data_IF_410711115298
#
_entry.id   IF_410711115298
#
_cell.length_a   1.000
_cell.length_b   1.000
_cell.length_c   1.000
_cell.angle_alpha   90.00
_cell.angle_beta   90.00
_cell.angle_gamma   90.00
#
_symmetry.space_group_name_H-M   'P 1'
#
loop_
_entity.id
_entity.type
_entity.pdbx_description
1 polymer ?
#
# COMPACT_ATOMS: atom_id res chain seq x y z
N UNK A 1 1.60 3.66 -13.80
CA UNK A 1 0.20 3.85 -14.80
C UNK A 1 -0.53 3.32 -13.65
N UNK A 2 -2.18 3.25 -14.07
CA UNK A 2 -3.19 2.95 -12.65
C UNK A 2 -4.01 1.74 -13.22
N UNK A 3 -3.61 0.66 -14.31
CA UNK A 3 -4.26 -0.29 -14.14
C UNK A 3 -5.67 -0.49 -14.38
N UNK A 4 -6.57 1.04 -14.61
CA UNK A 4 -7.65 0.86 -15.09
C UNK A 4 -8.47 0.33 -16.06
N UNK A 5 -7.54 -0.30 -16.90
CA UNK A 5 -7.79 -0.76 -17.82
C UNK A 5 -7.75 -2.48 -17.90
N UNK A 6 -7.47 -2.65 -16.69
CA UNK A 6 -7.89 -3.80 -16.04
C UNK A 6 -6.70 -4.86 -16.73
N UNK A 7 -5.40 -4.38 -16.94
CA UNK A 7 -4.43 -5.51 -17.69
C UNK A 7 -3.95 -5.84 -19.25
N UNK A 8 -5.07 -4.14 -20.26
CA UNK A 8 -5.21 -4.62 -21.86
C UNK A 8 -2.89 -4.38 -22.05
N UNK A 9 -2.77 -3.20 -21.42
CA UNK A 9 -1.36 -2.92 -21.26
C UNK A 9 0.03 -2.92 -20.37
N UNK A 10 -0.63 -3.20 -19.37
CA UNK A 10 0.08 -3.77 -18.24
C UNK A 10 -0.15 -4.97 -17.37
N UNK A 11 0.56 -6.23 -17.69
CA UNK A 11 0.00 -7.46 -17.06
C UNK A 11 -0.26 -7.63 -15.02
N UNK A 12 0.26 -6.82 -15.02
CA UNK A 12 0.29 -6.39 -13.26
C UNK A 12 -0.05 -5.07 -12.89
N UNK A 13 -0.66 -4.33 -11.89
CA UNK A 13 -0.78 -3.15 -11.27
C UNK A 13 0.78 -2.84 -10.92
N UNK A 14 0.74 -2.06 -11.36
CA UNK A 14 2.17 -1.17 -10.90
C UNK A 14 2.14 -0.25 -9.63
N UNK A 15 1.61 -0.92 -8.57
CA UNK A 15 1.83 -0.80 -6.90
C UNK A 15 2.62 -1.12 -6.13
N UNK A 16 3.32 -0.62 -5.47
CA UNK A 16 4.64 -0.80 -4.86
C UNK A 16 4.85 -0.38 -3.20
N UNK A 17 5.24 -1.52 -2.09
CA UNK A 17 5.13 -1.34 -0.81
C UNK A 17 6.79 -0.79 -0.97
N UNK A 18 7.18 0.04 0.44
CA UNK A 18 8.47 1.23 0.82
C UNK A 18 9.79 0.09 0.28
N UNK A 19 9.13 -1.62 0.57
CA UNK A 19 10.65 -2.44 0.13
C UNK A 19 11.52 -1.60 -1.22
N UNK A 20 10.61 -1.38 -1.94
CA UNK A 20 11.09 -1.54 -3.20
C UNK A 20 11.48 -0.21 -3.84
N UNK A 21 10.73 0.63 -2.89
CA UNK A 21 11.61 2.28 -3.27
C UNK A 21 12.83 2.13 -2.21
N UNK A 22 13.09 1.39 -1.23
CA UNK A 22 14.47 1.27 -0.41
C UNK A 22 15.32 0.30 -1.52
N UNK A 23 14.96 -0.82 -2.20
CA UNK A 23 15.79 -1.03 -2.75
C UNK A 23 16.45 -0.25 -4.04
N UNK A 24 15.63 0.59 -4.83
CA UNK A 24 15.25 1.31 -5.99
C UNK A 24 15.72 3.27 -5.72
N UNK A 25 16.20 2.85 -4.45
CA UNK A 25 16.88 5.13 -4.12
C UNK A 25 17.40 4.79 -2.41
N UNK A 26 17.96 5.64 -2.15
CA UNK A 26 18.36 6.05 -1.09
C UNK A 26 17.82 6.81 -0.11
N UNK A 27 16.54 7.08 -0.47
CA UNK A 27 15.24 7.62 0.37
C UNK A 27 15.23 7.22 1.79
N UNK A 28 15.17 6.13 1.71
CA UNK A 28 14.78 5.36 3.31
C UNK A 28 15.32 5.44 4.08
N UNK A 29 17.30 5.76 3.86
CA UNK A 29 18.17 5.57 4.86
C UNK A 29 18.10 7.07 5.85
N UNK A 30 17.55 8.19 5.64
CA UNK A 30 16.95 9.54 6.01
C UNK A 30 15.86 9.88 6.48
N UNK A 31 14.74 8.81 5.97
CA UNK A 31 13.42 8.69 6.09
C UNK A 31 12.72 8.63 7.84
N UNK A 32 12.15 9.81 8.14
CA UNK A 32 11.60 9.70 9.05
C UNK A 32 10.58 8.32 9.60
N UNK A 33 9.95 7.62 8.41
CA UNK A 33 9.45 6.57 8.22
C UNK A 33 10.22 5.43 8.33
N UNK A 34 9.69 4.18 9.51
CA UNK A 34 10.25 2.66 8.99
C UNK A 34 9.85 2.00 7.81
N UNK A 35 10.42 1.68 6.88
CA UNK A 35 10.11 0.90 5.69
C UNK A 35 9.01 -0.62 6.37
N UNK A 36 9.90 -1.21 7.42
CA UNK A 36 9.61 -2.57 7.99
C UNK A 36 7.87 -2.23 8.36
N UNK A 37 7.75 -1.38 8.87
CA UNK A 37 6.08 -1.17 9.63
C UNK A 37 5.34 -1.08 8.90
N UNK A 38 3.90 -1.56 8.58
CA UNK A 38 3.03 -1.35 8.05
C UNK A 38 1.81 -0.81 8.69
N UNK A 39 2.04 -0.47 10.19
CA UNK A 39 0.55 0.60 10.87
C UNK A 39 1.65 0.70 12.04
N UNK A 40 1.04 2.12 12.32
CA UNK A 40 1.61 3.05 13.63
C UNK A 40 2.29 4.28 13.25
N UNK A 41 2.61 5.30 14.27
CA UNK A 41 2.89 6.28 13.93
C UNK A 41 4.56 6.21 13.34
N UNK A 42 5.52 5.44 13.27
CA UNK A 42 6.41 5.55 12.26
C UNK A 42 6.34 4.70 10.99
N UNK A 43 5.60 3.67 10.97
CA UNK A 43 4.87 3.15 9.63
C UNK A 43 4.92 4.12 8.29
N UNK A 44 6.07 3.51 7.40
CA UNK A 44 5.88 4.43 6.23
C UNK A 44 4.37 4.23 5.14
N UNK A 45 4.13 5.54 4.52
CA UNK A 45 2.68 5.14 4.02
C UNK A 45 2.26 4.36 3.29
N UNK A 46 3.54 4.48 2.12
CA UNK A 46 3.67 3.84 1.08
C UNK A 46 3.80 1.83 1.15
N UNK A 47 3.90 1.71 2.76
CA UNK A 47 3.71 0.05 3.20
C UNK A 47 2.73 -0.02 3.23
N UNK A 48 1.71 0.92 4.44
CA UNK A 48 0.38 0.93 4.65
C UNK A 48 -0.60 0.89 3.69
N UNK A 49 -0.26 1.30 2.74
CA UNK A 49 -1.37 1.90 1.55
C UNK A 49 -1.24 0.64 0.28
N UNK A 50 0.22 0.14 0.17
CA UNK A 50 0.34 -0.85 -1.13
C UNK A 50 -0.49 -2.05 0.00
N UNK A 51 -0.40 -2.66 1.28
CA UNK A 51 -1.04 -3.80 1.88
C UNK A 51 -2.47 -3.82 1.65
N UNK A 52 -3.17 -2.04 2.40
CA UNK A 52 -4.58 -1.83 2.60
C UNK A 52 -5.18 -1.97 0.30
N UNK A 53 -4.53 -1.17 -0.31
CA UNK A 53 -4.66 -1.74 -1.75
C UNK A 53 -4.69 -3.36 -2.24
N UNK A 54 -3.97 -4.30 -1.80
CA UNK A 54 -4.07 -5.93 -2.17
C UNK A 54 -5.42 -6.15 -1.44
N UNK A 55 -5.65 -5.62 -0.10
CA UNK A 55 -6.61 -6.31 0.83
C UNK A 55 -8.13 -6.01 0.15
N UNK A 56 -7.77 -4.54 -0.29
CA UNK A 56 -9.44 -4.39 -0.80
C UNK A 56 -9.58 -4.86 -1.96
N UNK A 57 -8.66 -5.10 -2.86
CA UNK A 57 -8.23 -5.46 -4.19
C UNK A 57 -8.64 -6.96 -4.47
N UNK A 58 -8.21 -7.92 -3.52
CA UNK A 58 -7.53 -9.67 -3.53
C UNK A 58 -8.51 -10.04 -4.22
N UNK A 59 -9.62 -10.20 -4.81
CA UNK A 59 -10.79 -11.06 -5.37
C UNK A 59 -10.05 -10.68 -7.12
N UNK A 60 -9.89 -9.77 -7.72
CA UNK A 60 -9.87 -8.99 -8.85
C UNK A 60 -8.47 -9.42 -9.11
N UNK A 61 -7.39 -9.06 -8.27
CA UNK A 61 -5.89 -9.88 -8.34
C UNK A 61 -5.91 -10.89 -8.41
N UNK A 62 -6.68 -12.03 -7.75
CA UNK A 62 -6.52 -13.42 -7.88
C UNK A 62 -6.46 -14.03 -9.01
N UNK A 63 -7.07 -13.32 -10.01
CA UNK A 63 -7.30 -13.77 -11.37
C UNK A 63 -5.44 -13.34 -12.73
N UNK A 64 -4.98 -12.68 -11.85
CA UNK A 64 -3.67 -12.82 -12.20
C UNK A 64 -3.26 -12.67 -11.27
N UNK A 65 -2.11 -14.36 -12.32
CA UNK A 65 -1.27 -15.53 -11.73
C UNK A 65 -0.17 -14.59 -11.11
N UNK A 66 0.32 -13.67 -11.67
CA UNK A 66 1.73 -12.85 -11.17
C UNK A 66 1.46 -12.27 -9.82
N UNK A 67 0.35 -12.22 -9.38
CA UNK A 67 0.24 -11.64 -7.71
C UNK A 67 0.12 -12.76 -6.82
N UNK A 68 -0.51 -13.87 -7.23
CA UNK A 68 -0.65 -15.38 -6.14
C UNK A 68 0.27 -15.26 -5.16
N UNK A 69 1.56 -15.03 -5.15
CA UNK A 69 2.54 -14.87 -3.96
C UNK A 69 2.48 -14.41 -2.94
N UNK A 70 2.28 -12.60 -3.14
CA UNK A 70 1.88 -11.61 -2.62
C UNK A 70 0.41 -11.80 -1.79
N UNK A 71 -0.68 -12.27 -2.55
CA UNK A 71 -1.84 -12.83 -2.12
C UNK A 71 -2.00 -13.48 -0.82
N UNK A 72 -0.99 -14.92 -1.24
CA UNK A 72 -0.62 -16.13 -0.02
C UNK A 72 -0.26 -15.36 0.91
N UNK A 73 0.67 -14.20 0.82
CA UNK A 73 1.30 -13.30 2.08
C UNK A 73 0.01 -12.66 2.46
N UNK A 74 -0.80 -12.05 1.91
CA UNK A 74 -1.85 -11.54 2.80
C UNK A 74 -3.35 -12.45 3.17
N UNK A 75 -2.96 -13.24 3.39
CA UNK A 75 -4.39 -14.48 3.62
C UNK A 75 -3.06 -14.92 4.68
N UNK A 76 -2.18 -14.96 4.89
CA UNK A 76 -1.07 -15.63 6.25
C UNK A 76 -1.66 -14.21 7.55
N UNK A 77 -1.55 -12.74 7.19
CA UNK A 77 -1.87 -11.75 7.84
C UNK A 77 -3.23 -12.35 9.14
N UNK A 78 -2.99 -11.94 10.19
CA UNK A 78 -4.64 -12.38 10.73
C UNK A 78 -4.94 -10.75 10.70
N UNK A 79 -6.75 -11.33 11.51
CA UNK A 79 -7.68 -10.25 11.04
C UNK A 79 -7.31 -8.75 12.21
N UNK A 80 -6.76 -8.62 13.28
CA UNK A 80 -6.27 -8.21 13.97
C UNK A 80 -5.18 -7.07 12.95
N UNK A 81 -4.56 -7.43 12.72
CA UNK A 81 -3.33 -6.79 12.10
C UNK A 81 -3.72 -6.26 10.41
N UNK A 82 -4.73 -6.91 9.62
CA UNK A 82 -5.46 -6.49 8.70
C UNK A 82 -6.22 -5.68 8.73
N UNK A 83 -7.01 -5.63 10.56
CA UNK A 83 -7.78 -4.17 10.63
C UNK A 83 -6.98 -3.19 10.73
N UNK A 84 -5.55 -3.14 11.47
CA UNK A 84 -4.98 -2.12 11.99
C UNK A 84 -4.30 -1.29 10.37
N UNK A 85 -4.22 -2.05 9.54
CA UNK A 85 -3.49 -2.16 8.32
C UNK A 85 -4.61 -0.67 7.79
N UNK A 86 -5.83 -1.35 7.85
CA UNK A 86 -7.34 -0.10 7.28
C UNK A 86 -7.43 0.69 8.07
N UNK A 87 -7.25 0.75 9.41
CA UNK A 87 -7.43 1.93 10.20
C UNK A 87 -6.15 2.88 9.95
N UNK A 88 -5.31 3.04 9.62
CA UNK A 88 -4.09 3.53 9.68
C UNK A 88 -4.13 4.19 8.12
N UNK A 89 -4.01 3.58 7.14
CA UNK A 89 -4.77 3.87 5.68
C UNK A 89 -6.00 4.65 5.58
N UNK A 90 -6.91 4.56 6.25
CA UNK A 90 -7.66 5.44 6.55
C UNK A 90 -7.57 6.96 7.49
N UNK A 91 -6.66 6.64 8.65
CA UNK A 91 -6.32 7.66 9.21
C UNK A 91 -5.64 8.44 8.33
N UNK A 92 -4.69 8.09 7.38
CA UNK A 92 -3.93 9.27 6.46
C UNK A 92 -4.42 9.37 5.28
N UNK A 93 -5.61 8.47 4.62
CA UNK A 93 -6.58 9.54 3.75
C UNK A 93 -7.20 10.37 4.49
N UNK A 94 -7.66 10.08 6.01
CA UNK A 94 -8.63 11.37 6.40
C UNK A 94 -8.04 12.85 6.74
N UNK A 95 -6.49 12.56 7.09
CA UNK A 95 -5.18 13.92 7.50
C UNK A 95 -4.98 14.30 6.11
N UNK A 96 -5.18 13.72 4.78
CA UNK A 96 -4.25 14.41 3.58
C UNK A 96 -5.39 14.91 3.31
N UNK A 97 -6.69 14.33 2.96
CA UNK A 97 -8.06 14.94 2.33
C UNK A 97 -8.47 15.83 3.30
N UNK A 98 -8.02 16.23 4.63
CA UNK A 98 -8.44 17.66 5.39
C UNK A 98 -7.19 18.67 4.81
N UNK A 99 -5.81 18.57 4.86
CA UNK A 99 -4.76 18.88 4.44
C UNK A 99 -4.98 19.85 2.40
N UNK A 100 -5.38 18.75 1.84
CA UNK A 100 -5.78 18.86 0.31
C UNK A 100 -6.41 19.93 0.30
N UNK A 101 -7.86 20.02 1.32
CA UNK A 101 -9.01 21.05 1.43
C UNK A 101 -8.27 22.29 1.66
N UNK A 102 -7.70 22.48 2.85
CA UNK A 102 -6.94 23.78 3.58
C UNK A 102 -5.65 24.44 3.03
N UNK A 103 -5.67 23.66 2.00
CA UNK A 103 -4.30 24.29 0.93
C UNK A 103 -4.51 25.06 -0.26
N UNK A 104 -5.88 25.00 -0.13
CA UNK A 104 -7.24 25.54 -1.55
C UNK A 104 -8.02 27.20 -0.74
N UNK A 105 -6.99 27.53 0.02
CA UNK A 105 -7.71 29.01 0.10
C UNK A 105 -6.12 29.93 0.44
#
# INVERSE_FOLDING_TARGET
GQFADGGILATKPYAASANYINKMSNYCASCRYNKGDRHGESACPFNTFYWDFLDRHQEKLRAQGRMNLILKSLERMDAAELNAIRQQAQHWQRQWSVKAAGDVN
#
